data_IF_366746494169
#
_entry.id   IF_366746494169
#
_cell.length_a   1.000
_cell.length_b   1.000
_cell.length_c   1.000
_cell.angle_alpha   90.00
_cell.angle_beta   90.00
_cell.angle_gamma   90.00
#
_symmetry.space_group_name_H-M   'P 1'
#
loop_
_entity.id
_entity.type
_entity.pdbx_description
1 polymer ?
#
# COMPACT_ATOMS: atom_id res chain seq x y z
N UNK A 1 -7.88 -26.69 -6.39
CA UNK A 1 -7.99 -25.28 -6.47
C UNK A 1 -6.25 -24.90 -6.40
N UNK A 2 -5.82 -23.97 -7.38
CA UNK A 2 -4.37 -23.26 -6.55
C UNK A 2 -4.21 -23.22 -4.80
N UNK A 3 -2.82 -22.98 -5.08
CA UNK A 3 -2.50 -22.66 -3.32
C UNK A 3 -3.16 -21.95 -2.09
N UNK A 4 -3.65 -20.59 -2.79
CA UNK A 4 -4.10 -19.88 -2.39
C UNK A 4 -6.08 -19.99 -2.46
N UNK A 5 -6.21 -20.21 -2.88
CA UNK A 5 -7.60 -20.94 -3.50
C UNK A 5 -8.18 -21.86 -2.60
N UNK A 6 -7.44 -22.86 -2.06
CA UNK A 6 -7.69 -23.80 -0.87
C UNK A 6 -8.47 -22.98 0.07
N UNK A 7 -8.28 -21.66 0.88
CA UNK A 7 -8.71 -20.70 1.99
C UNK A 7 -10.28 -20.74 1.69
N UNK A 8 -10.35 -20.16 0.76
CA UNK A 8 -12.08 -20.86 0.23
C UNK A 8 -12.86 -21.93 0.77
N UNK A 9 -11.97 -23.53 0.63
CA UNK A 9 -12.58 -24.65 0.69
C UNK A 9 -12.95 -24.87 2.22
N UNK A 10 -11.65 -24.19 2.51
CA UNK A 10 -11.04 -24.16 4.36
C UNK A 10 -12.08 -23.47 5.40
N UNK A 11 -12.75 -22.51 4.61
CA UNK A 11 -14.02 -21.23 5.04
C UNK A 11 -15.20 -22.34 5.15
N UNK A 12 -15.67 -23.08 3.90
CA UNK A 12 -16.33 -23.61 3.75
C UNK A 12 -16.72 -24.99 4.89
N UNK A 13 -15.34 -26.21 5.00
CA UNK A 13 -14.69 -27.19 5.41
C UNK A 13 -15.22 -26.70 7.36
N UNK A 14 -14.61 -25.30 7.70
CA UNK A 14 -14.85 -25.21 9.40
C UNK A 14 -16.14 -25.17 9.70
N UNK A 15 -16.96 -24.21 8.52
CA UNK A 15 -17.97 -24.01 8.65
C UNK A 15 -19.02 -25.26 9.02
N UNK A 16 -18.81 -25.96 8.10
CA UNK A 16 -20.18 -26.61 7.66
C UNK A 16 -19.42 -28.22 8.88
N UNK A 17 -18.36 -28.46 8.88
CA UNK A 17 -18.21 -29.39 9.40
C UNK A 17 -17.27 -29.02 11.39
N UNK A 18 -17.41 -27.65 11.32
CA UNK A 18 -17.07 -27.38 13.13
C UNK A 18 -18.18 -26.17 13.62
N UNK A 19 -19.26 -25.66 12.83
CA UNK A 19 -20.09 -24.32 12.95
C UNK A 19 -18.93 -23.20 13.29
N UNK A 20 -17.43 -23.43 12.88
CA UNK A 20 -17.20 -22.05 13.00
C UNK A 20 -16.79 -20.97 11.50
N UNK A 21 -17.58 -19.80 11.96
CA UNK A 21 -17.35 -18.90 11.38
C UNK A 21 -16.07 -18.27 10.76
N UNK A 22 -16.38 -17.35 9.45
CA UNK A 22 -14.82 -17.03 9.39
C UNK A 22 -14.92 -15.96 10.20
N UNK A 23 -13.36 -15.27 10.76
CA UNK A 23 -13.25 -14.24 11.78
C UNK A 23 -13.95 -13.12 11.20
N UNK A 24 -13.85 -12.81 10.00
CA UNK A 24 -14.47 -11.39 9.07
C UNK A 24 -15.36 -11.86 8.29
N UNK A 25 -16.59 -10.65 7.57
CA UNK A 25 -17.26 -10.64 6.46
C UNK A 25 -16.17 -10.83 5.51
N UNK A 26 -16.65 -11.70 4.19
CA UNK A 26 -15.58 -11.73 3.10
C UNK A 26 -16.33 -10.61 1.84
N UNK A 27 -17.77 -10.66 2.19
CA UNK A 27 -17.52 -9.37 1.33
C UNK A 27 -17.13 -7.86 1.15
N UNK A 28 -16.36 -7.56 0.09
CA UNK A 28 -15.48 -6.12 0.21
C UNK A 28 -16.85 -5.20 0.89
N UNK A 29 -17.99 -5.00 0.34
CA UNK A 29 -18.48 -3.78 0.43
C UNK A 29 -19.10 -4.12 2.15
N UNK A 30 -19.30 -4.99 2.57
CA UNK A 30 -19.76 -5.07 4.15
C UNK A 30 -18.71 -4.86 4.96
N UNK A 31 -16.94 -4.86 4.81
CA UNK A 31 -15.52 -5.16 5.45
C UNK A 31 -15.45 -3.74 5.86
N UNK A 32 -15.81 -2.72 5.16
CA UNK A 32 -15.87 -0.94 5.16
C UNK A 32 -16.49 -0.33 6.47
N UNK A 33 -18.13 -1.58 6.46
CA UNK A 33 -18.83 -1.00 7.33
C UNK A 33 -18.99 -1.62 8.89
N UNK A 34 -18.39 -3.23 8.98
CA UNK A 34 -18.00 -3.72 9.78
C UNK A 34 -16.62 -3.03 10.60
N UNK A 35 -16.03 -2.60 9.67
CA UNK A 35 -14.44 -1.85 10.28
C UNK A 35 -14.73 -0.48 11.08
N UNK A 36 -15.64 0.37 10.38
CA UNK A 36 -16.91 1.50 11.06
C UNK A 36 -17.05 1.08 12.39
N UNK A 37 -17.70 0.08 12.42
CA UNK A 37 -18.39 -0.31 13.80
C UNK A 37 -17.46 -0.73 14.55
N UNK A 38 -16.12 -1.56 14.60
CA UNK A 38 -15.28 -1.60 15.35
C UNK A 38 -14.36 -0.94 15.72
N UNK A 39 -13.83 0.33 14.93
CA UNK A 39 -12.79 1.12 15.47
C UNK A 39 -13.28 2.61 15.94
N UNK A 40 -12.63 2.93 16.73
CA UNK A 40 -13.05 4.39 16.89
C UNK A 40 -13.17 5.22 16.04
N UNK A 41 -14.78 6.24 16.24
CA UNK A 41 -14.59 7.16 15.20
C UNK A 41 -13.40 7.88 14.15
N UNK A 42 -12.61 8.44 15.37
CA UNK A 42 -11.06 9.04 14.61
C UNK A 42 -10.15 8.00 13.96
N UNK A 43 -10.02 6.87 14.72
CA UNK A 43 -9.43 5.62 13.64
C UNK A 43 -10.40 5.55 12.17
N UNK A 44 -11.62 5.19 12.25
CA UNK A 44 -11.75 4.95 10.46
C UNK A 44 -12.10 6.13 10.08
N UNK A 45 -12.25 7.46 10.53
CA UNK A 45 -12.01 8.61 9.23
C UNK A 45 -10.86 8.34 8.88
N UNK A 46 -9.79 8.45 9.90
CA UNK A 46 -8.12 8.36 9.36
C UNK A 46 -7.56 7.58 7.99
N UNK A 47 -8.31 6.42 8.38
CA UNK A 47 -8.10 5.25 7.52
C UNK A 47 -9.28 5.48 5.69
N UNK A 48 -10.56 5.91 6.70
CA UNK A 48 -11.33 5.95 5.28
C UNK A 48 -11.53 6.87 4.68
N UNK A 49 -11.32 8.19 5.38
CA UNK A 49 -11.61 9.55 4.77
C UNK A 49 -10.57 9.83 3.25
N UNK A 50 -10.76 10.37 2.59
CA UNK A 50 -9.93 11.14 1.08
C UNK A 50 -9.68 12.15 1.44
N UNK A 51 -9.05 12.94 0.24
CA UNK A 51 -9.06 14.36 0.33
C UNK A 51 -10.12 15.17 -0.32
N UNK A 52 -10.68 16.43 0.23
CA UNK A 52 -11.82 17.48 -0.37
C UNK A 52 -13.06 16.31 -0.45
N UNK A 53 -14.17 16.26 -1.22
CA UNK A 53 -15.28 16.13 -1.10
C UNK A 53 -15.06 14.24 -1.67
N UNK A 54 -13.98 13.62 -1.95
CA UNK A 54 -13.55 12.44 -2.35
C UNK A 54 -13.97 11.94 -3.90
N UNK A 55 -14.16 12.88 -4.79
CA UNK A 55 -14.03 12.64 -5.84
C UNK A 55 -12.86 11.85 -6.67
N UNK A 56 -11.47 12.14 -5.92
CA UNK A 56 -10.52 11.12 -7.10
C UNK A 56 -10.66 9.92 -6.48
N UNK A 57 -10.91 9.58 -5.05
CA UNK A 57 -11.92 8.06 -4.67
C UNK A 57 -12.93 7.52 -5.15
N UNK A 58 -13.32 8.17 -5.74
CA UNK A 58 -14.74 7.83 -6.46
C UNK A 58 -14.04 7.53 -8.36
N UNK A 59 -13.32 8.57 -8.29
CA UNK A 59 -13.02 8.16 -9.68
C UNK A 59 -12.19 6.89 -9.69
N UNK A 60 -11.38 6.15 -8.92
CA UNK A 60 -10.39 4.79 -8.17
C UNK A 60 -11.23 4.00 -8.63
N UNK A 61 -12.30 3.97 -7.92
CA UNK A 61 -13.61 3.05 -8.04
C UNK A 61 -14.29 3.15 -9.20
N UNK A 62 -14.50 3.85 -10.16
CA UNK A 62 -15.39 4.10 -11.47
C UNK A 62 -14.15 3.67 -12.54
N UNK A 63 -12.89 3.32 -12.65
CA UNK A 63 -12.01 3.17 -13.76
C UNK A 63 -12.04 1.32 -13.21
N UNK A 64 -11.95 1.06 -12.07
CA UNK A 64 -12.15 -0.32 -12.23
C UNK A 64 -13.44 -0.99 -12.45
N UNK A 65 -15.02 -0.17 -12.23
CA UNK A 65 -16.20 -0.24 -13.01
C UNK A 65 -16.09 -0.40 -14.49
N UNK A 66 -15.01 0.38 -15.53
CA UNK A 66 -15.24 0.73 -16.60
C UNK A 66 -14.56 -0.75 -17.67
N UNK A 67 -13.37 -0.73 -16.64
CA UNK A 67 -12.69 -2.13 -17.12
C UNK A 67 -13.80 -3.60 -16.87
N UNK A 68 -13.83 -4.71 -17.53
CA UNK A 68 -14.35 -5.19 -17.56
C UNK A 68 -13.71 -6.43 -18.19
N UNK A 69 -13.40 -7.99 -17.01
CA UNK A 69 -12.74 -9.39 -17.62
C UNK A 69 -13.58 -9.58 -18.80
N UNK A 70 -13.47 -10.59 -19.76
CA UNK A 70 -13.98 -11.17 -20.81
C UNK A 70 -13.36 -12.43 -20.64
N UNK A 71 -13.92 -13.47 -19.88
CA UNK A 71 -13.88 -14.83 -19.52
C UNK A 71 -13.84 -15.64 -20.92
N UNK A 72 -13.21 -16.66 -20.64
CA UNK A 72 -12.87 -17.62 -21.70
C UNK A 72 -12.67 -19.00 -21.43
N UNK A 73 -14.18 -19.88 -21.89
CA UNK A 73 -14.53 -20.89 -21.30
C UNK A 73 -13.68 -21.93 -22.26
N UNK A 74 -13.68 -23.41 -21.55
CA UNK A 74 -12.83 -24.46 -22.04
C UNK A 74 -10.90 -24.25 -22.10
N UNK A 75 -11.16 -23.76 -21.45
CA UNK A 75 -9.52 -23.47 -21.20
C UNK A 75 -8.42 -24.03 -20.23
N UNK A 76 -7.47 -24.61 -20.54
CA UNK A 76 -6.51 -25.28 -19.69
C UNK A 76 -6.38 -24.35 -18.38
N UNK A 77 -6.64 -24.10 -17.18
CA UNK A 77 -6.31 -23.32 -16.13
C UNK A 77 -6.04 -23.84 -14.88
N UNK A 78 -5.59 -25.05 -15.15
CA UNK A 78 -4.43 -25.41 -13.71
C UNK A 78 -3.20 -26.32 -13.94
N UNK A 79 -2.26 -26.68 -13.18
CA UNK A 79 -2.67 -25.67 -12.27
C UNK A 79 -2.10 -24.22 -12.12
N UNK A 80 -3.14 -23.47 -11.56
CA UNK A 80 -2.56 -21.96 -11.93
C UNK A 80 -1.36 -21.71 -10.96
N UNK A 81 -0.80 -20.51 -11.92
CA UNK A 81 0.39 -20.48 -11.36
C UNK A 81 0.15 -17.95 -10.91
N UNK A 82 0.40 -17.72 -9.56
CA UNK A 82 0.44 -16.68 -9.31
C UNK A 82 1.45 -15.66 -9.26
N UNK A 83 2.64 -16.30 -9.05
CA UNK A 83 4.15 -16.76 -8.98
C UNK A 83 4.90 -14.88 -9.82
N UNK A 84 4.98 -14.23 -9.19
CA UNK A 84 5.90 -12.74 -10.20
C UNK A 84 7.13 -12.56 -9.79
N UNK A 85 8.08 -12.11 -10.61
CA UNK A 85 9.50 -11.64 -10.61
C UNK A 85 9.38 -10.04 -10.57
N UNK A 86 10.14 -9.85 -9.02
CA UNK A 86 10.11 -8.28 -9.24
C UNK A 86 12.01 -7.93 -8.50
N UNK A 87 12.09 -7.18 -9.39
CA UNK A 87 13.83 -6.56 -8.75
C UNK A 87 14.56 -8.01 -9.07
N UNK A 88 14.08 -9.03 -9.64
CA UNK A 88 15.16 -10.63 -9.38
C UNK A 88 14.82 -11.31 -8.43
N UNK A 89 13.95 -10.70 -7.46
CA UNK A 89 13.47 -12.26 -6.79
C UNK A 89 11.99 -12.79 -7.14
N UNK A 90 12.08 -14.01 -6.79
CA UNK A 90 10.15 -14.46 -7.03
C UNK A 90 9.77 -14.23 -5.85
N UNK A 91 8.13 -14.25 -5.98
CA UNK A 91 7.03 -14.23 -4.92
C UNK A 91 6.26 -14.77 -5.47
N UNK A 92 5.22 -15.56 -4.29
CA UNK A 92 4.55 -16.48 -4.51
C UNK A 92 2.78 -15.58 -5.17
N UNK A 93 2.93 -14.58 -4.98
CA UNK A 93 1.86 -13.61 -5.70
C UNK A 93 2.44 -12.17 -5.83
N UNK A 94 1.18 -11.80 -6.73
CA UNK A 94 1.12 -10.22 -7.33
C UNK A 94 0.43 -9.39 -6.79
N UNK A 95 1.10 -9.58 -4.85
CA UNK A 95 0.02 -8.79 -4.17
C UNK A 95 1.01 -8.25 -2.86
N UNK A 96 1.33 -6.80 -2.85
CA UNK A 96 2.16 -6.43 -1.64
C UNK A 96 0.86 -5.35 -0.38
N UNK A 97 1.69 -5.48 0.57
CA UNK A 97 0.70 -4.49 1.50
C UNK A 97 1.36 -2.83 1.52
N UNK A 98 0.91 -2.15 1.26
CA UNK A 98 0.71 -0.70 0.75
C UNK A 98 1.41 -0.31 2.47
N UNK A 99 2.51 0.53 2.18
CA UNK A 99 2.81 1.26 3.22
C UNK A 99 2.05 2.66 3.97
N UNK A 100 1.38 2.04 4.87
CA UNK A 100 0.23 2.47 5.28
C UNK A 100 0.68 2.83 6.63
N UNK A 101 1.20 3.83 7.97
CA UNK A 101 1.29 4.33 8.84
C UNK A 101 0.33 4.42 10.33
N UNK A 102 1.00 4.78 11.21
CA UNK A 102 0.27 5.08 12.22
C UNK A 102 -0.85 4.12 12.93
N UNK A 103 -0.61 2.70 12.73
CA UNK A 103 -1.20 1.43 12.50
C UNK A 103 -1.49 1.52 13.51
N UNK A 104 -1.73 1.29 14.74
CA UNK A 104 -1.95 1.72 16.82
C UNK A 104 -3.11 2.46 16.34
N UNK A 105 -3.13 3.16 15.80
CA UNK A 105 -4.74 4.23 15.80
C UNK A 105 -5.62 3.29 15.40
N UNK A 106 -5.34 1.73 14.60
CA UNK A 106 -6.78 0.94 14.07
C UNK A 106 -6.50 -0.05 15.02
N UNK A 107 -5.30 -0.59 15.86
CA UNK A 107 -5.45 -1.88 16.24
C UNK A 107 -4.14 -2.06 17.08
N UNK A 108 -3.91 -2.32 18.60
CA UNK A 108 -2.69 -2.94 19.46
C UNK A 108 -1.99 -3.67 18.83
N UNK A 109 -2.04 -4.02 18.07
CA UNK A 109 -1.30 -5.13 17.08
C UNK A 109 -0.50 -4.28 16.24
N UNK A 110 -0.59 -3.30 15.54
CA UNK A 110 0.03 -2.28 14.93
C UNK A 110 0.56 -2.81 13.26
N UNK A 111 1.52 -2.16 13.13
CA UNK A 111 2.39 -3.28 12.12
C UNK A 111 2.93 -3.65 12.68
N UNK A 112 3.33 -4.64 13.25
CA UNK A 112 4.24 -5.88 14.08
C UNK A 112 3.10 -6.58 13.82
N UNK A 113 1.88 -6.65 13.47
CA UNK A 113 0.58 -7.27 13.57
C UNK A 113 0.06 -7.50 12.00
N UNK A 114 0.31 -6.64 11.03
CA UNK A 114 0.23 -6.55 9.78
C UNK A 114 1.65 -7.38 9.48
N UNK A 115 3.02 -7.15 9.53
CA UNK A 115 3.90 -7.65 9.31
C UNK A 115 3.90 -9.22 9.52
N UNK A 116 3.65 -9.80 10.57
CA UNK A 116 3.25 -11.09 10.82
C UNK A 116 2.16 -12.04 10.44
N UNK A 117 1.12 -11.39 10.12
CA UNK A 117 0.06 -11.65 8.98
C UNK A 117 0.51 -11.79 7.48
N UNK A 118 1.32 -10.85 7.16
CA UNK A 118 1.88 -10.92 6.03
C UNK A 118 2.86 -12.24 5.96
N UNK A 119 3.96 -12.13 6.67
CA UNK A 119 4.76 -13.25 6.44
C UNK A 119 3.97 -14.66 6.73
N UNK A 120 2.76 -15.05 7.31
CA UNK A 120 2.28 -16.33 7.78
C UNK A 120 1.90 -16.94 6.39
N UNK A 121 1.35 -15.45 5.19
CA UNK A 121 1.11 -15.79 3.81
C UNK A 121 2.41 -15.64 2.91
N UNK A 122 3.39 -15.51 3.36
CA UNK A 122 4.30 -14.84 2.61
C UNK A 122 4.18 -13.99 1.42
N UNK A 123 3.21 -13.07 2.02
CA UNK A 123 3.08 -11.70 1.42
C UNK A 123 4.10 -10.63 1.39
N UNK A 124 4.71 -9.64 0.45
CA UNK A 124 5.46 -8.85 1.30
C UNK A 124 4.98 -7.42 1.47
N UNK A 125 5.35 -7.29 2.81
CA UNK A 125 4.97 -6.04 3.80
C UNK A 125 6.10 -4.88 3.80
N UNK A 126 4.85 -3.69 3.18
CA UNK A 126 5.74 -2.26 2.81
C UNK A 126 5.65 -1.36 4.43
N UNK A 127 6.53 -1.56 4.88
CA UNK A 127 7.07 -0.65 6.37
C UNK A 127 6.43 0.75 6.19
N UNK A 128 5.88 1.61 6.42
CA UNK A 128 5.81 3.11 6.35
C UNK A 128 6.62 3.83 7.20
N UNK A 129 7.15 5.02 6.97
CA UNK A 129 8.26 6.06 7.76
C UNK A 129 7.20 6.54 8.76
N UNK A 130 5.89 6.76 8.83
CA UNK A 130 4.86 7.09 9.40
C UNK A 130 4.40 5.47 10.20
N UNK A 131 5.46 4.65 10.39
CA UNK A 131 5.40 4.02 11.69
C UNK A 131 5.00 4.00 13.04
N UNK A 132 4.03 3.42 14.02
CA UNK A 132 4.36 3.82 15.52
C UNK A 132 5.01 2.39 15.73
N UNK A 133 5.94 1.30 14.80
CA UNK A 133 6.50 0.71 15.32
C UNK A 133 7.91 0.78 14.94
N UNK A 134 9.55 0.25 15.16
CA UNK A 134 10.61 0.68 15.28
C UNK A 134 10.63 -0.04 13.82
N UNK A 135 11.35 0.30 13.00
CA UNK A 135 12.32 -0.60 11.84
C UNK A 135 12.53 -1.92 12.47
N UNK A 136 13.36 -2.08 13.38
CA UNK A 136 13.57 -3.45 14.75
C UNK A 136 12.47 -4.29 14.78
N UNK A 137 11.38 -3.79 15.42
CA UNK A 137 9.97 -4.84 15.62
C UNK A 137 9.52 -5.14 14.62
N UNK A 138 9.71 -4.21 13.25
CA UNK A 138 8.78 -4.40 12.09
C UNK A 138 9.58 -6.08 11.43
N UNK A 139 10.95 -5.59 11.31
CA UNK A 139 11.80 -6.48 11.26
C UNK A 139 11.74 -8.07 11.73
N UNK A 140 11.57 -7.93 13.38
CA UNK A 140 11.97 -9.07 13.63
C UNK A 140 10.61 -9.79 13.88
N UNK A 141 9.10 -8.96 13.45
CA UNK A 141 7.80 -9.63 13.07
C UNK A 141 7.66 -10.24 11.91
N UNK A 142 8.18 -9.97 10.77
CA UNK A 142 8.26 -10.37 9.74
C UNK A 142 9.70 -11.63 9.32
N UNK A 143 10.10 -11.50 10.67
CA UNK A 143 11.05 -12.89 10.43
C UNK A 143 11.84 -12.95 8.97
N UNK A 144 12.31 -13.87 8.49
CA UNK A 144 12.69 -14.16 6.97
C UNK A 144 12.05 -13.49 5.74
N UNK A 145 10.58 -13.46 5.55
CA UNK A 145 9.91 -13.23 4.62
C UNK A 145 10.30 -11.87 4.55
N UNK A 146 9.74 -11.50 2.87
CA UNK A 146 9.80 -10.64 2.27
C UNK A 146 9.46 -9.30 2.97
N UNK A 147 9.96 -8.17 2.48
CA UNK A 147 10.09 -6.89 3.52
C UNK A 147 10.38 -5.25 3.00
N UNK A 148 9.90 -4.99 2.45
CA UNK A 148 10.23 -3.67 1.73
C UNK A 148 10.00 -2.59 3.14
N UNK A 149 10.76 -1.26 2.58
CA UNK A 149 10.80 0.46 3.48
C UNK A 149 10.51 1.21 2.66
N UNK A 150 9.01 1.71 3.41
CA UNK A 150 8.91 2.73 2.60
C UNK A 150 9.09 4.38 3.51
N UNK A 151 10.05 5.50 2.30
CA UNK A 151 10.34 6.68 2.56
C UNK A 151 9.50 7.80 2.61
N UNK A 152 9.28 8.70 3.80
CA UNK A 152 8.61 10.01 3.24
C UNK A 152 10.10 10.80 3.40
N UNK A 153 10.15 11.29 2.71
CA UNK A 153 12.10 11.79 2.32
C UNK A 153 12.19 13.40 3.34
N UNK A 154 12.72 13.28 4.40
CA UNK A 154 13.19 14.18 5.16
C UNK A 154 13.91 15.08 4.72
N UNK A 155 13.64 16.33 4.67
CA UNK A 155 14.65 17.37 4.05
C UNK A 155 16.23 17.04 4.34
N UNK A 156 16.23 16.91 5.59
CA UNK A 156 17.59 16.37 6.35
C UNK A 156 18.50 15.44 5.36
N UNK A 157 19.72 15.33 4.77
CA UNK A 157 20.07 14.07 4.19
C UNK A 157 20.90 13.45 4.80
N UNK A 158 21.25 13.62 6.16
CA UNK A 158 21.83 12.99 7.32
C UNK A 158 21.12 12.39 8.13
N UNK A 159 19.76 12.92 8.36
CA UNK A 159 18.85 11.91 8.70
C UNK A 159 18.19 10.64 7.97
N UNK A 160 17.64 11.49 6.48
CA UNK A 160 17.62 10.32 5.75
C UNK A 160 18.64 9.47 5.07
N UNK A 161 20.04 9.63 5.23
CA UNK A 161 21.12 8.85 5.59
C UNK A 161 20.80 7.51 6.61
N UNK A 162 21.15 7.84 7.85
CA UNK A 162 20.88 7.19 8.90
C UNK A 162 19.71 6.39 8.78
N UNK A 163 17.99 6.96 8.71
CA UNK A 163 17.01 5.85 8.37
C UNK A 163 17.43 4.35 7.39
N UNK A 164 18.12 4.99 6.31
CA UNK A 164 18.11 4.41 5.25
C UNK A 164 19.01 3.17 5.39
N UNK A 165 20.21 3.50 6.55
CA UNK A 165 21.08 2.58 6.83
C UNK A 165 20.73 1.91 7.86
N UNK A 166 19.86 2.42 8.83
CA UNK A 166 18.96 1.51 9.86
C UNK A 166 18.27 0.37 9.05
N UNK A 167 17.12 0.53 8.16
CA UNK A 167 16.50 -0.01 7.28
C UNK A 167 16.92 -1.08 6.57
N UNK A 168 18.00 -0.98 5.75
CA UNK A 168 18.81 -1.66 4.88
C UNK A 168 19.96 -2.97 6.01
N UNK A 169 20.52 -2.46 7.63
CA UNK A 169 20.44 -3.03 8.34
C UNK A 169 19.62 -3.95 8.84
N UNK A 170 18.73 -3.83 9.42
CA UNK A 170 17.24 -4.64 9.25
C UNK A 170 16.89 -5.75 8.26
N UNK A 171 17.52 -5.83 6.63
CA UNK A 171 17.34 -6.37 5.97
C UNK A 171 16.01 -6.56 5.11
N UNK A 172 15.86 -4.97 4.91
CA UNK A 172 14.79 -4.36 4.14
C UNK A 172 15.38 -4.54 2.90
N UNK A 173 14.82 -5.18 1.54
CA UNK A 173 15.11 -5.63 0.92
C UNK A 173 15.00 -4.38 -0.62
N UNK A 174 13.83 -3.22 -0.79
CA UNK A 174 13.51 -2.82 -1.44
C UNK A 174 13.17 -1.28 -0.91
N UNK A 175 13.78 0.19 -1.51
CA UNK A 175 13.50 0.93 -1.22
C UNK A 175 11.99 1.76 -2.16
N UNK A 176 10.93 2.50 -1.32
CA UNK A 176 9.59 2.91 -2.06
C UNK A 176 9.90 4.39 -1.55
N UNK A 177 10.02 5.15 -2.15
CA UNK A 177 10.16 6.69 -1.98
C UNK A 177 8.74 7.26 -2.01
N UNK A 178 8.04 7.69 -0.97
CA UNK A 178 6.97 8.27 -1.43
C UNK A 178 6.76 9.71 -2.59
N UNK A 179 6.38 9.90 -3.36
CA UNK A 179 6.84 11.66 -3.78
C UNK A 179 5.18 12.39 -3.84
N UNK A 180 4.53 11.82 -3.67
CA UNK A 180 3.08 12.65 -3.81
C UNK A 180 2.69 13.30 -2.62
N UNK A 181 3.70 13.16 -1.57
CA UNK A 181 3.21 13.81 -0.21
C UNK A 181 4.21 14.55 0.49
N UNK A 182 4.15 15.65 -0.58
CA UNK A 182 5.29 16.96 0.20
C UNK A 182 4.34 17.26 1.33
N UNK A 183 3.55 18.04 1.62
CA UNK A 183 2.62 18.12 2.65
C UNK A 183 1.15 17.10 2.86
N UNK A 184 1.06 17.35 4.16
CA UNK A 184 -0.73 17.13 4.34
C UNK A 184 -1.87 17.52 3.47
N UNK A 185 -2.80 16.97 2.71
CA UNK A 185 -3.78 17.31 2.49
C UNK A 185 -4.94 17.81 3.18
N UNK A 186 -5.93 18.64 2.44
CA UNK A 186 -6.84 18.93 2.85
C UNK A 186 -8.08 17.35 3.17
N UNK A 187 -7.84 17.04 4.19
CA UNK A 187 -8.72 15.78 4.63
C UNK A 187 -9.85 16.39 5.35
N UNK A 188 -11.50 16.62 5.30
CA UNK A 188 -12.07 17.17 5.93
C UNK A 188 -12.68 16.07 7.43
N UNK A 189 -12.61 14.97 6.77
CA UNK A 189 -13.04 14.07 8.05
C UNK A 189 -11.78 13.97 9.15
N UNK A 190 -10.71 14.61 8.59
CA UNK A 190 -9.40 14.40 10.03
C UNK A 190 -9.55 15.92 10.17
N UNK A 191 -9.28 16.67 9.60
CA UNK A 191 -10.03 18.47 10.11
C UNK A 191 -10.81 18.66 10.74
N UNK A 192 -12.42 18.26 10.82
CA UNK A 192 -13.02 18.26 11.77
C UNK A 192 -13.49 17.49 12.87
N UNK A 193 -12.60 16.35 13.02
CA UNK A 193 -12.22 16.05 14.26
C UNK A 193 -11.01 16.26 14.65
N UNK A 194 -10.07 17.39 14.44
CA UNK A 194 -8.97 17.98 14.36
C UNK A 194 -7.54 16.69 14.74
N UNK A 195 -7.83 15.91 14.12
CA UNK A 195 -7.71 14.54 14.83
C UNK A 195 -5.61 14.49 13.32
N UNK A 196 -4.86 14.59 14.19
CA UNK A 196 -3.25 14.04 13.69
C UNK A 196 -2.71 13.08 14.34
N UNK A 197 -2.35 12.03 13.98
CA UNK A 197 -1.87 10.68 15.08
C UNK A 197 -0.45 10.71 15.59
N UNK A 198 0.30 11.98 14.64
CA UNK A 198 2.00 12.15 14.83
C UNK A 198 1.91 12.95 16.03
N UNK A 199 0.75 13.93 16.43
CA UNK A 199 0.24 14.98 17.37
C UNK A 199 0.10 14.20 18.81
N UNK A 200 -0.44 12.36 18.28
CA UNK A 200 -0.85 11.93 19.59
C UNK A 200 0.66 10.91 19.50
N UNK A 201 1.32 11.47 19.36
CA UNK A 201 2.99 10.05 19.51
C UNK A 201 2.63 8.97 18.56
N UNK A 202 1.80 9.03 17.81
CA UNK A 202 1.24 7.83 17.13
C UNK A 202 2.25 8.01 15.51
N UNK A 203 2.94 7.06 15.09
CA UNK A 203 3.23 7.01 13.40
C UNK A 203 4.60 8.00 13.45
N UNK A 204 5.27 8.29 14.87
CA UNK A 204 6.68 8.79 14.97
C UNK A 204 7.71 8.63 15.38
N UNK A 205 7.73 7.09 15.06
CA UNK A 205 8.27 6.53 16.59
C UNK A 205 9.95 5.57 15.10
N UNK A 206 9.90 5.57 13.76
CA UNK A 206 11.19 6.11 12.85
C UNK A 206 11.95 7.03 13.06
N UNK A 207 11.20 8.08 13.04
CA UNK A 207 12.07 9.28 13.69
C UNK A 207 12.53 9.72 14.67
N UNK A 208 11.63 9.26 16.00
CA UNK A 208 11.76 9.22 16.99
C UNK A 208 12.96 8.34 17.52
N UNK A 209 13.32 7.12 17.28
CA UNK A 209 14.46 5.81 17.79
C UNK A 209 15.32 6.20 16.58
N UNK A 210 15.56 7.16 15.49
CA UNK A 210 16.89 7.54 14.86
C UNK A 210 17.77 8.79 15.38
N UNK A 211 19.22 7.81 15.57
CA UNK A 211 19.94 8.77 16.45
C UNK A 211 20.17 9.85 15.66
N UNK A 212 20.35 10.15 14.91
CA UNK A 212 20.91 11.72 13.99
C UNK A 212 19.46 12.47 14.25
N UNK A 213 18.33 12.26 13.93
CA UNK A 213 17.26 13.20 14.56
C UNK A 213 17.61 13.17 16.02
N UNK A 214 17.91 12.10 17.15
CA UNK A 214 17.36 12.39 18.32
C UNK A 214 18.84 13.32 18.52
N UNK A 215 19.78 13.67 17.97
CA UNK A 215 21.60 14.73 18.62
C UNK A 215 20.48 16.20 17.93
N UNK A 216 19.95 16.07 16.40
CA UNK A 216 19.72 17.54 15.99
C UNK A 216 18.49 17.73 16.89
N UNK A 217 17.57 17.03 17.50
CA UNK A 217 16.47 17.19 18.08
C UNK A 217 17.09 18.12 19.48
N UNK A 218 17.99 17.30 19.96
CA UNK A 218 18.52 17.70 21.30
C UNK A 218 19.17 19.20 21.28
N UNK A 219 19.92 19.17 20.01
CA UNK A 219 20.92 20.50 19.99
C UNK A 219 19.16 21.83 19.62
N UNK A 220 18.42 21.86 19.14
CA UNK A 220 17.55 22.02 19.29
C UNK A 220 16.57 22.71 19.95
N UNK A 221 16.89 21.76 21.20
CA UNK A 221 15.57 21.68 22.38
C UNK A 221 16.72 21.99 24.10
N UNK A 222 17.73 22.52 23.95
CA UNK A 222 18.47 22.71 25.16
C UNK A 222 19.01 21.01 25.78
N UNK A 223 19.03 19.85 24.73
CA UNK A 223 19.59 18.71 25.36
C UNK A 223 18.39 17.62 25.88
N UNK A 224 17.42 18.32 25.12
CA UNK A 224 15.65 17.49 25.78
C UNK A 224 15.33 16.29 24.85
N UNK A 225 15.10 15.12 25.15
CA UNK A 225 15.15 14.09 24.36
C UNK A 225 13.50 14.05 23.52
N UNK A 226 13.20 13.27 22.64
CA UNK A 226 11.39 13.24 22.25
C UNK A 226 10.65 12.73 23.27
N UNK A 227 11.38 11.90 24.46
CA UNK A 227 10.08 11.65 25.01
C UNK A 227 9.90 12.74 26.22
N UNK A 228 11.01 13.79 26.42
CA UNK A 228 10.99 14.65 27.16
C UNK A 228 9.97 15.59 26.95
N UNK A 229 10.34 16.25 25.36
CA UNK A 229 9.09 17.04 24.90
C UNK A 229 8.64 16.61 23.38
N UNK A 230 7.57 15.48 23.77
CA UNK A 230 6.76 14.66 22.08
C UNK A 230 6.03 15.55 21.39
N UNK A 231 5.51 16.74 22.09
CA UNK A 231 4.99 17.72 20.40
C UNK A 231 6.25 18.81 20.10
N UNK A 232 7.04 18.72 20.82
CA UNK A 232 8.05 19.72 20.01
C UNK A 232 8.79 18.70 18.87
N UNK A 233 8.96 17.69 19.61
CA UNK A 233 10.21 16.72 18.49
C UNK A 233 8.73 15.85 17.54
N UNK A 234 7.28 16.17 18.00
CA UNK A 234 6.66 15.73 16.46
C UNK A 234 6.55 16.71 15.39
N UNK A 235 6.29 17.71 15.51
CA UNK A 235 6.43 18.66 15.14
C UNK A 235 7.50 19.28 14.68
N UNK A 236 8.83 18.72 15.17
CA UNK A 236 9.86 18.49 14.44
C UNK A 236 9.89 18.13 13.30
N UNK A 237 9.52 16.31 13.87
CA UNK A 237 9.50 15.33 12.47
C UNK A 237 8.55 15.23 11.30
N UNK A 238 7.31 16.34 12.21
CA UNK A 238 6.34 16.89 10.18
C UNK A 238 7.16 17.33 9.78
N UNK A 239 7.74 18.61 10.16
CA UNK A 239 8.67 19.51 9.31
C UNK A 239 10.10 18.62 8.37
N UNK A 240 10.76 17.64 8.69
CA UNK A 240 11.06 17.04 7.80
C UNK A 240 10.70 16.42 6.97
N UNK A 241 9.79 15.50 7.37
CA UNK A 241 8.27 14.64 6.55
C UNK A 241 7.36 14.83 5.72
N UNK A 242 7.03 16.17 6.09
CA UNK A 242 6.01 17.33 5.30
C UNK A 242 6.24 18.48 5.27
N UNK A 243 7.41 18.66 4.86
CA UNK A 243 7.51 20.53 5.08
C UNK A 243 7.12 21.23 3.89
N UNK A 244 6.54 20.92 2.70
CA UNK A 244 5.49 21.46 1.49
C UNK A 244 6.27 21.65 0.79
N UNK A 245 7.71 21.59 0.90
CA UNK A 245 8.72 21.39 -0.36
C UNK A 245 8.94 20.14 -0.91
N UNK A 246 9.08 19.84 -2.48
CA UNK A 246 9.83 18.46 -2.85
C UNK A 246 10.48 18.77 -3.10
N UNK A 247 11.34 17.43 -3.11
CA UNK A 247 13.00 17.02 -3.53
C UNK A 247 12.59 17.06 -5.32
N UNK A 248 14.10 18.39 -5.64
CA UNK A 248 14.05 17.81 -7.25
C UNK A 248 14.28 16.31 -7.91
N UNK A 249 14.11 15.85 -8.85
CA UNK A 249 14.85 14.84 -9.77
C UNK A 249 16.07 14.48 -9.23
N UNK A 250 16.89 15.55 -9.28
CA UNK A 250 17.99 15.05 -9.01
C UNK A 250 19.30 15.32 -7.97
N UNK A 251 17.97 15.15 -6.86
CA UNK A 251 18.13 14.92 -5.30
C UNK A 251 18.06 13.37 -5.03
N UNK A 252 17.37 12.55 -5.96
CA UNK A 252 17.64 11.32 -5.97
C UNK A 252 19.31 10.53 -6.00
N UNK A 253 20.07 11.69 -6.50
CA UNK A 253 21.65 10.86 -6.16
C UNK A 253 22.01 10.87 -4.45
N UNK A 254 21.52 11.58 -3.50
CA UNK A 254 21.34 11.18 -1.99
C UNK A 254 20.82 9.87 -1.86
N UNK A 255 19.73 9.54 -2.13
CA UNK A 255 18.79 8.40 -2.32
C UNK A 255 20.12 7.10 -2.37
N UNK A 256 20.52 7.22 -3.85
CA UNK A 256 21.55 6.43 -4.41
C UNK A 256 22.61 6.18 -3.37
N UNK A 257 23.07 7.24 -3.02
CA UNK A 257 24.67 6.63 -2.15
C UNK A 257 24.04 6.56 -1.31
N UNK A 258 23.08 6.28 -0.40
CA UNK A 258 22.93 5.50 0.56
C UNK A 258 22.22 3.97 0.81
N UNK A 259 21.37 3.63 -0.22
CA UNK A 259 20.60 2.83 -0.72
C UNK A 259 21.71 2.42 -1.90
N UNK A 260 21.55 0.89 -1.64
CA UNK A 260 21.91 -0.28 -2.89
C UNK A 260 21.28 -1.14 -3.15
N UNK A 261 19.96 -1.23 -3.28
CA UNK A 261 19.02 -2.10 -3.47
C UNK A 261 17.91 -1.30 -4.24
N UNK A 262 17.17 -1.78 -4.96
CA UNK A 262 16.08 -1.53 -5.91
C UNK A 262 15.29 0.12 -5.46
N UNK A 263 15.14 1.13 -5.94
CA UNK A 263 14.57 1.92 -5.56
C UNK A 263 13.12 2.25 -6.54
N UNK A 264 12.16 2.67 -5.61
CA UNK A 264 10.54 2.34 -6.34
C UNK A 264 9.80 3.71 -6.09
N UNK A 265 9.71 4.64 -7.22
CA UNK A 265 9.03 5.75 -6.85
C UNK A 265 7.58 5.36 -6.67
N UNK A 266 6.52 5.96 -5.23
CA UNK A 266 5.16 6.06 -5.50
C UNK A 266 4.64 6.94 -5.70
N UNK A 267 3.64 7.21 -6.04
CA UNK A 267 2.33 8.39 -6.30
C UNK A 267 2.71 9.22 -7.78
N UNK A 268 3.33 8.13 -8.66
CA UNK A 268 3.77 8.40 -10.10
C UNK A 268 2.32 8.08 -10.93
N UNK A 269 2.03 9.26 -11.41
CA UNK A 269 0.49 9.54 -12.65
C UNK A 269 0.88 9.80 -13.85
N UNK A 270 1.69 10.52 -14.20
CA UNK A 270 2.17 10.69 -15.25
C UNK A 270 3.20 10.41 -16.20
N UNK A 271 2.90 10.08 -17.53
CA UNK A 271 3.98 9.33 -17.94
C UNK A 271 4.85 9.96 -18.51
N UNK A 272 5.46 10.80 -18.45
CA UNK A 272 6.65 11.85 -18.16
C UNK A 272 6.91 11.87 -17.11
N UNK A 273 6.73 11.59 -16.01
CA UNK A 273 7.26 11.68 -14.95
C UNK A 273 7.72 10.33 -14.55
N UNK A 274 7.23 9.44 -15.42
CA UNK A 274 7.85 7.64 -15.60
C UNK A 274 8.83 7.56 -16.68
N UNK A 275 8.62 8.65 -17.75
CA UNK A 275 10.25 8.43 -18.30
C UNK A 275 11.22 9.13 -17.45
N UNK A 276 10.74 10.39 -16.23
CA UNK A 276 11.82 10.84 -15.92
C UNK A 276 12.20 9.65 -14.97
N UNK A 277 11.21 9.38 -14.25
CA UNK A 277 12.15 8.04 -13.11
C UNK A 277 12.40 7.07 -13.89
N UNK A 278 12.75 6.38 -15.23
CA UNK A 278 13.77 6.10 -16.32
C UNK A 278 14.71 6.40 -15.89
N UNK A 279 14.63 7.58 -16.58
CA UNK A 279 15.88 8.44 -16.82
C UNK A 279 16.80 8.94 -15.70
N UNK A 280 16.54 8.83 -14.26
CA UNK A 280 17.61 9.22 -13.43
C UNK A 280 17.53 7.61 -12.85
N UNK A 281 17.37 6.42 -13.52
CA UNK A 281 17.83 5.37 -12.69
C UNK A 281 17.10 4.44 -11.77
N UNK A 282 15.96 4.76 -11.53
CA UNK A 282 14.86 4.27 -10.72
C UNK A 282 14.65 3.10 -11.45
N UNK A 283 14.39 1.60 -10.46
CA UNK A 283 13.83 0.78 -10.86
C UNK A 283 12.40 0.13 -11.22
N UNK A 284 11.87 0.62 -10.86
CA UNK A 284 10.26 0.67 -10.29
C UNK A 284 9.76 2.02 -10.20
N UNK A 285 8.34 2.08 -10.55
CA UNK A 285 7.21 2.91 -9.90
C UNK A 285 6.14 2.10 -9.47
N UNK A 286 5.06 3.06 -8.82
CA UNK A 286 4.23 2.40 -8.54
C UNK A 286 2.94 3.76 -8.87
N UNK A 287 2.36 3.16 -9.57
CA UNK A 287 0.91 4.27 -10.45
C UNK A 287 0.34 4.53 -9.25
N UNK A 288 -0.03 5.75 -8.35
CA UNK A 288 -0.88 5.86 -7.29
C UNK A 288 -1.22 7.20 -7.24
N UNK A 289 -2.35 7.45 -6.61
CA UNK A 289 -3.06 8.57 -6.42
C UNK A 289 -2.94 8.25 -4.83
N UNK A 290 -2.42 7.74 -4.36
CA UNK A 290 -2.66 7.41 -2.34
C UNK A 290 -4.05 7.05 -1.95
N UNK A 291 -4.69 6.70 -2.77
CA UNK A 291 -5.61 6.43 -2.50
C UNK A 291 -6.77 7.30 -2.56
N UNK A 292 -6.66 8.67 -3.45
CA UNK A 292 -7.43 9.88 -3.06
C UNK A 292 -7.43 10.60 -1.86
N UNK A 293 -6.02 10.24 -1.41
CA UNK A 293 -5.94 11.01 0.22
C UNK A 293 -5.36 11.95 -0.24
N UNK A 294 -4.79 12.68 -0.86
CA UNK A 294 -3.54 13.61 -1.42
C UNK A 294 -3.98 14.77 -2.27
N UNK A 295 -4.45 14.89 -3.50
CA UNK A 295 -4.99 15.32 -4.46
C UNK A 295 -6.03 15.21 -4.92
N UNK A 296 -7.40 16.08 -4.42
CA UNK A 296 -8.92 15.87 -5.14
C UNK A 296 -9.27 16.45 -6.10
N UNK A 297 -9.79 15.57 -6.85
CA UNK A 297 -10.54 16.05 -8.38
C UNK A 297 -9.12 15.37 -9.36
N UNK A 298 -8.37 14.50 -8.51
CA UNK A 298 -7.45 13.61 -9.70
C UNK A 298 -7.78 13.00 -10.37
N UNK A 299 -7.04 12.20 -11.59
CA UNK A 299 -7.45 11.07 -12.54
C UNK A 299 -7.40 10.05 -11.86
N UNK A 300 -8.60 8.84 -11.50
CA UNK A 300 -8.04 7.51 -10.66
C UNK A 300 -6.90 6.78 -11.96
N UNK A 301 -6.05 6.13 -10.78
CA UNK A 301 -5.13 5.57 -10.71
C UNK A 301 -5.04 4.61 -11.67
N UNK A 302 -6.13 3.99 -12.28
CA UNK A 302 -6.13 2.74 -13.04
C UNK A 302 -6.34 2.96 -14.59
N UNK A 303 -6.76 4.20 -14.81
CA UNK A 303 -7.07 4.83 -16.33
C UNK A 303 -5.68 5.63 -16.52
N UNK A 304 -4.30 6.29 -15.87
CA UNK A 304 -3.00 6.26 -16.43
C UNK A 304 -2.31 5.03 -16.58
N UNK A 305 -2.55 3.84 -15.94
CA UNK A 305 -1.66 3.07 -15.94
C UNK A 305 -1.93 2.35 -17.39
N UNK A 306 -2.56 2.51 -18.18
CA UNK A 306 -2.01 1.76 -19.73
C UNK A 306 -0.96 2.72 -20.55
N UNK A 307 -1.25 4.10 -20.54
CA UNK A 307 -0.28 4.84 -20.63
C UNK A 307 1.31 5.17 -20.02
N UNK A 308 1.14 4.85 -18.57
CA UNK A 308 2.43 4.92 -17.79
C UNK A 308 3.01 3.25 -18.28
N UNK A 309 2.74 2.33 -18.97
CA UNK A 309 2.90 0.97 -19.30
C UNK A 309 3.36 0.74 -20.60
N UNK A 310 2.66 1.85 -21.59
CA UNK A 310 3.07 2.01 -22.60
C UNK A 310 4.53 2.57 -23.02
N UNK A 311 4.38 3.44 -22.11
CA UNK A 311 6.12 4.81 -22.28
C UNK A 311 6.92 3.78 -21.57
N UNK A 312 6.66 3.34 -20.67
CA UNK A 312 7.88 2.54 -19.07
C UNK A 312 7.92 1.26 -19.53
N UNK A 313 7.00 0.20 -19.66
CA UNK A 313 6.84 -0.84 -19.24
C UNK A 313 7.53 -2.20 -19.65
N UNK A 314 8.39 -1.99 -20.25
CA UNK A 314 9.46 -2.97 -21.08
C UNK A 314 10.47 -2.72 -20.70
N UNK A 315 10.70 -1.54 -20.14
CA UNK A 315 12.37 -0.78 -19.52
C UNK A 315 12.17 -0.90 -18.22
N UNK A 316 11.42 -0.61 -17.28
CA UNK A 316 11.26 -0.83 -16.00
C UNK A 316 9.89 -1.26 -15.13
N UNK A 317 10.35 -1.82 -13.75
CA UNK A 317 8.94 -2.87 -13.24
C UNK A 317 7.98 -1.66 -12.85
N UNK A 318 7.27 -1.60 -13.57
CA UNK A 318 5.57 -0.73 -12.91
C UNK A 318 4.64 -1.55 -11.84
N UNK A 319 4.46 -1.19 -10.47
CA UNK A 319 3.27 -1.65 -10.09
C UNK A 319 2.18 -0.56 -9.46
N UNK A 320 1.05 -0.97 -9.00
CA UNK A 320 -0.02 -0.40 -9.09
C UNK A 320 -1.11 -0.28 -7.90
N UNK A 321 -1.12 0.56 -7.42
CA UNK A 321 -2.43 1.05 -5.83
C UNK A 321 -3.16 2.05 -6.28
N UNK A 322 -4.08 2.30 -5.41
CA UNK A 322 -5.77 2.69 -5.32
C UNK A 322 -7.04 2.05 -5.94
N UNK A 323 -7.95 2.16 -4.95
CA UNK A 323 -8.94 1.74 -5.51
C UNK A 323 -9.15 0.11 -5.80
N UNK A 324 -8.28 -0.57 -5.36
CA UNK A 324 -8.85 -2.39 -5.42
C UNK A 324 -9.76 -3.14 -4.10
N UNK A 325 -10.23 -3.54 -4.46
CA UNK A 325 -11.17 -4.61 -3.38
C UNK A 325 -11.35 -6.28 -3.49
N UNK A 326 -11.56 -6.55 -4.56
CA UNK A 326 -11.58 -7.63 -5.31
C UNK A 326 -10.23 -8.24 -5.70
N UNK A 327 -10.49 -9.68 -5.99
CA UNK A 327 -9.38 -10.25 -6.45
C UNK A 327 -9.50 -10.01 -8.55
N UNK A 328 -10.95 -9.58 -8.56
CA UNK A 328 -11.31 -9.24 -10.17
C UNK A 328 -10.72 -8.10 -10.38
N UNK A 329 -10.44 -6.80 -9.73
CA UNK A 329 -9.79 -5.62 -9.57
C UNK A 329 -8.21 -5.86 -9.42
N UNK A 330 -7.32 -7.00 -8.82
CA UNK A 330 -6.29 -7.40 -9.10
C UNK A 330 -6.11 -8.01 -10.61
N UNK A 331 -7.13 -8.81 -11.09
CA UNK A 331 -6.65 -9.15 -12.55
C UNK A 331 -6.95 -8.21 -13.32
N UNK A 332 -7.79 -7.32 -13.54
CA UNK A 332 -7.57 -5.72 -14.28
C UNK A 332 -6.24 -5.09 -14.03
N UNK A 333 -5.81 -4.78 -13.20
CA UNK A 333 -4.73 -3.61 -12.90
C UNK A 333 -3.87 -4.74 -13.72
N UNK A 334 -3.47 -6.06 -13.36
CA UNK A 334 -2.54 -6.94 -13.96
C UNK A 334 -2.21 -7.09 -15.58
N UNK A 335 -3.83 -7.34 -15.59
CA UNK A 335 -3.85 -7.20 -17.37
C UNK A 335 -4.00 -5.86 -17.97
N UNK A 336 -3.24 -4.90 -17.23
CA UNK A 336 -3.23 -3.59 -17.82
C UNK A 336 -1.93 -3.14 -17.60
N UNK A 337 -1.13 -4.30 -17.31
CA UNK A 337 0.61 -4.38 -17.39
C UNK A 337 1.29 -4.04 -16.42
N UNK A 338 0.45 -3.72 -14.92
CA UNK A 338 0.89 -3.87 -13.76
C UNK A 338 1.82 -5.15 -12.89
N UNK A 339 3.21 -5.13 -13.11
CA UNK A 339 3.38 -6.54 -12.18
C UNK A 339 3.27 -7.12 -11.23
N UNK A 340 2.54 -5.96 -9.97
CA UNK A 340 1.93 -6.57 -8.71
C UNK A 340 1.31 -5.03 -8.00
N UNK A 341 0.31 -5.07 -7.34
CA UNK A 341 -0.65 -4.32 -6.51
C UNK A 341 -0.63 -4.21 -5.32
N UNK A 342 -0.82 -3.06 -4.89
CA UNK A 342 -0.51 -3.04 -3.67
C UNK A 342 -1.53 -2.93 -2.85
N UNK A 343 -2.08 -3.26 -1.62
CA UNK A 343 -3.25 -3.05 -0.78
C UNK A 343 -3.21 -2.58 0.43
N UNK A 344 -3.85 -1.28 0.68
CA UNK A 344 -4.04 -0.46 1.92
C UNK A 344 -4.80 -0.91 2.41
N UNK A 345 -6.31 -0.10 2.77
CA UNK A 345 -7.41 -0.18 3.07
C UNK A 345 -8.24 -1.05 3.70
N UNK A 346 -8.54 -2.35 2.78
CA UNK A 346 -9.10 -3.41 3.04
C UNK A 346 -8.28 -4.26 4.10
N UNK A 347 -6.71 -4.10 4.08
CA UNK A 347 -5.77 -4.77 5.05
C UNK A 347 -6.09 -4.17 6.54
N UNK A 348 -6.06 -2.85 6.70
CA UNK A 348 -5.67 -1.81 7.77
C UNK A 348 -7.40 -1.87 8.33
N UNK A 349 -9.06 -2.60 7.77
CA UNK A 349 -9.73 -2.22 7.78
C UNK A 349 -10.13 -4.05 8.57
N UNK A 350 -9.21 -5.01 8.14
CA UNK A 350 -9.13 -6.41 8.50
C UNK A 350 -8.13 -5.64 9.92
N UNK A 351 -7.33 -5.50 9.84
CA UNK A 351 -6.62 -4.85 11.41
C UNK A 351 -7.38 -4.05 12.20
N UNK A 352 -7.88 -3.36 11.99
CA UNK A 352 -8.88 -2.54 12.88
C UNK A 352 -9.95 -3.24 13.45
N UNK A 353 -10.19 -4.56 12.53
CA UNK A 353 -12.19 -5.40 13.20
C UNK A 353 -10.70 -6.27 14.19
N UNK A 354 -10.24 -6.94 13.65
CA UNK A 354 -9.73 -8.53 14.64
C UNK A 354 -7.74 -8.47 14.59
N UNK A 355 -7.29 -7.46 14.69
CA UNK A 355 -5.96 -7.72 15.01
C UNK A 355 -5.41 -8.26 13.38
N UNK A 356 -3.82 -8.63 14.03
CA UNK A 356 -3.44 -9.79 12.77
C UNK A 356 -4.26 -10.87 12.29
N UNK A 357 -5.00 -11.31 13.23
CA UNK A 357 -5.91 -12.16 12.01
C UNK A 357 -6.64 -11.72 11.31
N UNK A 358 -7.66 -10.59 11.23
CA UNK A 358 -8.03 -9.75 10.79
C UNK A 358 -7.13 -9.43 9.80
N UNK A 359 -6.09 -8.77 9.68
CA UNK A 359 -5.03 -8.80 8.53
C UNK A 359 -5.23 -9.61 7.19
N UNK A 360 -4.48 -10.82 8.31
CA UNK A 360 -4.18 -12.35 7.73
C UNK A 360 -5.47 -12.95 6.55
N UNK A 361 -7.05 -12.82 7.49
CA UNK A 361 -7.86 -12.98 6.94
C UNK A 361 -8.46 -12.69 5.46
N UNK A 362 -8.65 -10.94 5.66
CA UNK A 362 -8.42 -10.00 4.17
C UNK A 362 -7.60 -10.83 3.17
N UNK A 363 -6.44 -10.60 3.76
CA UNK A 363 -4.59 -10.79 2.51
C UNK A 363 -5.47 -12.46 1.83
N UNK A 364 -5.67 -13.49 3.02
CA UNK A 364 -6.41 -14.58 2.36
C UNK A 364 -7.27 -14.96 1.28
N UNK A 365 -8.15 -14.32 1.79
CA UNK A 365 -9.69 -13.88 1.03
C UNK A 365 -9.02 -12.86 -0.56
N UNK A 366 -8.34 -11.78 -0.41
CA UNK A 366 -8.28 -11.52 -1.82
C UNK A 366 -7.37 -11.78 -2.62
N UNK A 367 -6.47 -13.12 -2.27
CA UNK A 367 -5.95 -13.97 -2.75
C UNK A 367 -6.30 -15.22 -3.79
N UNK A 368 -7.49 -15.92 -2.56
CA UNK A 368 -8.40 -17.26 -2.94
C UNK A 368 -9.31 -16.36 -3.89
N UNK A 369 -9.50 -14.89 -4.37
CA UNK A 369 -10.63 -14.52 -4.97
C UNK A 369 -9.93 -14.20 -5.91
N UNK A 370 -8.49 -13.65 -6.16
CA UNK A 370 -7.66 -13.95 -6.96
C UNK A 370 -8.03 -15.24 -8.00
N UNK A 371 -7.28 -16.44 -7.50
CA UNK A 371 -7.53 -17.43 -7.90
C UNK A 371 -8.45 -18.14 -8.52
N UNK A 372 -9.89 -17.68 -7.65
CA UNK A 372 -10.57 -17.98 -8.11
C UNK A 372 -11.31 -16.97 -9.45
N UNK A 373 -11.13 -16.19 -9.80
CA UNK A 373 -11.47 -15.31 -10.83
C UNK A 373 -10.32 -15.84 -11.77
N UNK A 374 -8.83 -15.81 -11.90
CA UNK A 374 -8.67 -16.68 -13.12
C UNK A 374 -8.61 -18.14 -13.69
N UNK A 375 -9.30 -18.81 -12.41
CA UNK A 375 -10.13 -20.14 -13.20
C UNK A 375 -11.29 -20.04 -13.78
N UNK A 376 -12.31 -19.09 -13.52
CA UNK A 376 -13.64 -18.86 -14.11
C UNK A 376 -13.46 -17.95 -15.48
N UNK A 377 -11.79 -16.97 -15.04
CA UNK A 377 -11.83 -16.68 -16.50
C UNK A 377 -11.10 -17.10 -17.77
N UNK A 378 -10.72 -18.57 -17.32
CA UNK A 378 -9.82 -19.53 -18.13
C UNK A 378 -8.19 -18.93 -18.15
N UNK A 379 -8.04 -18.21 -17.03
CA UNK A 379 -6.39 -17.96 -17.10
C UNK A 379 -5.28 -18.57 -15.96
N UNK A 380 -4.57 -19.22 -16.40
CA UNK A 380 -3.81 -19.78 -16.01
C UNK A 380 -2.18 -19.44 -15.23
N UNK A 381 -2.05 -18.34 -15.43
CA UNK A 381 -0.87 -17.12 -15.34
C UNK A 381 -0.55 -16.25 -15.06
N UNK A 382 -0.75 -15.57 -13.88
CA UNK A 382 -0.87 -14.27 -14.03
C UNK A 382 -0.18 -13.24 -15.09
N UNK A 383 1.36 -14.04 -15.46
CA UNK A 383 2.18 -13.25 -16.38
C UNK A 383 1.99 -13.81 -17.73
N UNK A 384 0.35 -14.38 -17.96
CA UNK A 384 0.08 -14.59 -19.13
C UNK A 384 -0.95 -13.46 -19.49
N UNK A 385 -1.50 -12.79 -18.29
CA UNK A 385 -2.72 -11.80 -18.19
C UNK A 385 -2.13 -10.10 -19.47
N UNK A 386 -3.21 -9.81 -20.11
CA UNK A 386 -2.90 -8.55 -21.15
C UNK A 386 -4.09 -8.26 -21.15
N UNK A 387 -4.07 -6.64 -22.03
CA UNK A 387 -5.29 -6.16 -22.44
C UNK A 387 -6.55 -7.02 -23.17
N UNK A 388 -6.07 -7.97 -23.50
CA UNK A 388 -6.96 -8.50 -24.62
C UNK A 388 -7.93 -9.47 -23.75
N UNK A 389 -7.40 -9.79 -22.07
CA UNK A 389 -8.33 -10.55 -21.79
C UNK A 389 -9.59 -9.41 -21.04
N UNK A 390 -9.15 -8.38 -21.12
CA UNK A 390 -10.53 -7.02 -21.13
C UNK A 390 -11.08 -6.08 -21.91
N UNK A 391 -12.14 -5.40 -21.33
CA UNK A 391 -12.61 -4.79 -22.26
C UNK A 391 -13.48 -3.33 -21.70
N UNK A 392 -12.98 -1.84 -22.14
CA UNK A 392 -13.25 -0.96 -21.48
C UNK A 392 -15.02 -1.01 -22.47
N UNK A 393 -15.04 -0.61 -20.83
CA UNK A 393 -17.24 0.13 -21.28
C UNK A 393 -17.38 1.43 -20.83
N UNK A 394 -17.55 2.08 -21.42
CA UNK A 394 -18.16 4.00 -21.27
C UNK A 394 -19.89 3.42 -21.11
N UNK A 395 -20.17 4.14 -19.34
CA UNK A 395 -21.33 4.18 -19.47
C UNK A 395 -21.94 5.74 -19.52
N UNK A 396 -23.29 6.00 -20.30
CA UNK A 396 -23.57 7.06 -21.05
C UNK A 396 -24.04 7.49 -19.20
N UNK A 397 -24.06 8.86 -19.37
CA UNK A 397 -24.11 9.82 -18.73
C UNK A 397 -25.15 9.69 -17.60
N UNK A 398 -25.93 8.27 -17.25
CA UNK A 398 -26.73 8.11 -16.21
C UNK A 398 -26.46 7.60 -14.89
N UNK A 399 -24.86 7.38 -15.05
CA UNK A 399 -24.45 6.36 -13.69
C UNK A 399 -24.34 7.29 -12.37
N UNK A 400 -25.07 8.51 -12.04
CA UNK A 400 -25.05 9.39 -10.73
C UNK A 400 -26.29 8.90 -9.97
N UNK A 401 -26.77 7.78 -10.27
CA UNK A 401 -28.08 7.52 -9.03
C UNK A 401 -27.79 5.70 -8.85
N UNK A 402 -26.80 5.42 -7.62
CA UNK A 402 -26.51 4.61 -6.67
C UNK A 402 -24.88 4.22 -6.30
N UNK A 403 -24.76 5.03 -5.39
CA UNK A 403 -23.25 5.33 -4.61
C UNK A 403 -23.97 4.66 -3.40
#
# INVERSE_FOLDING_TARGET
MGAFGNYQTEIYTRGILQGVLPPLTTDPNKLRLHAKDAMSAEAYNYIAGGAGEGATMDANRLAFRQWKIVPRMMRPNAPRDLKVNLFGEEYDCPVLVAPVGAQEVYHKDKETGTAAACAELNVPFIMSTASTSSIHEVAAASGNHPRWFQLYWPMDDEITASILSTAKAAGFKVLVVTVDTACMAWRPADLDAAFIPFMKGQGNTVGFSDPIFRRKFAERSDGATPEDNPLLAAKYWLGEAFSGDSHPWEHLEVIKKHWDGPIVLKGIQHPEDAVLALQHGVDGIIVSNHGGRQVDGAVGSLDMLPEIVEAVGDKMTVLFDSGIRTGADIVKALALGAKAVLLGRPVMYGLGIAGKEGAKHVLASLLADLDGTMALAGIKSVTHLSQTALKKVSYGGDATSSI
#
